data_IF_721558413247
#
_entry.id   IF_721558413247
#
_cell.length_a   1.000
_cell.length_b   1.000
_cell.length_c   1.000
_cell.angle_alpha   90.00
_cell.angle_beta   90.00
_cell.angle_gamma   90.00
#
_symmetry.space_group_name_H-M   'P 1'
#
loop_
_entity.id
_entity.type
_entity.pdbx_description
1 polymer ?
#
# COMPACT_ATOMS: atom_id res chain seq x y z
N UNK A 1 59.88 -27.65 -2.04
CA UNK A 1 59.76 -26.10 -1.90
C UNK A 1 59.08 -25.56 -3.06
N UNK A 2 59.17 -25.90 -4.26
CA UNK A 2 58.45 -25.36 -5.83
C UNK A 2 57.17 -25.85 -5.84
N UNK A 3 56.90 -27.06 -5.35
CA UNK A 3 55.56 -27.32 -5.54
C UNK A 3 54.46 -26.53 -4.46
N UNK A 4 54.83 -26.57 -3.80
CA UNK A 4 53.63 -25.89 -3.11
C UNK A 4 53.80 -24.19 -2.89
N UNK A 5 54.35 -23.88 -3.87
CA UNK A 5 54.44 -22.24 -4.42
C UNK A 5 53.51 -22.39 -5.56
N UNK A 6 53.97 -23.43 -6.28
CA UNK A 6 52.63 -23.58 -7.79
C UNK A 6 51.27 -23.64 -7.55
N UNK A 7 51.08 -24.55 -6.42
CA UNK A 7 49.85 -25.06 -6.18
C UNK A 7 48.96 -23.24 -5.01
N UNK A 8 49.61 -22.93 -5.08
CA UNK A 8 49.39 -21.63 -4.09
C UNK A 8 48.84 -20.14 -5.19
N UNK A 9 50.00 -20.53 -6.07
CA UNK A 9 49.54 -19.81 -7.58
C UNK A 9 48.57 -19.55 -8.37
N UNK A 10 48.41 -21.13 -8.74
CA UNK A 10 46.92 -21.56 -9.17
C UNK A 10 45.49 -21.85 -8.34
N UNK A 11 45.85 -21.95 -6.92
CA UNK A 11 44.64 -21.49 -6.12
C UNK A 11 44.25 -19.78 -6.41
N UNK A 12 45.04 -18.60 -6.29
CA UNK A 12 45.25 -17.48 -6.41
C UNK A 12 44.04 -17.22 -7.25
N UNK A 13 44.43 -17.60 -8.69
CA UNK A 13 44.33 -17.97 -9.96
C UNK A 13 43.00 -18.35 -10.30
N UNK A 14 42.61 -19.38 -9.68
CA UNK A 14 40.85 -19.86 -9.59
C UNK A 14 39.93 -19.12 -9.32
N UNK A 15 40.89 -18.48 -7.75
CA UNK A 15 39.91 -17.77 -7.57
C UNK A 15 39.72 -16.54 -7.96
N UNK A 16 40.95 -15.02 -8.81
CA UNK A 16 40.56 -14.72 -9.49
C UNK A 16 39.45 -14.50 -10.85
N UNK A 17 39.82 -16.22 -11.25
CA UNK A 17 38.76 -16.59 -12.54
C UNK A 17 37.81 -16.49 -11.91
N UNK A 18 37.13 -17.20 -10.88
CA UNK A 18 35.52 -17.00 -10.32
C UNK A 18 35.35 -16.00 -9.98
N UNK A 19 36.00 -14.89 -9.62
CA UNK A 19 35.19 -13.49 -8.77
C UNK A 19 35.28 -12.98 -10.38
N UNK A 20 35.82 -12.93 -11.31
CA UNK A 20 35.66 -12.70 -12.46
C UNK A 20 34.38 -13.16 -13.36
N UNK A 21 34.33 -14.24 -13.61
CA UNK A 21 32.98 -14.73 -13.64
C UNK A 21 31.68 -14.31 -12.94
N UNK A 22 31.81 -14.26 -11.95
CA UNK A 22 30.53 -13.40 -11.10
C UNK A 22 30.30 -11.69 -11.65
N UNK A 23 31.28 -11.45 -12.03
CA UNK A 23 30.77 -10.28 -12.93
C UNK A 23 30.71 -10.03 -14.21
N UNK A 24 30.26 -11.14 -15.09
CA UNK A 24 29.93 -10.83 -16.28
C UNK A 24 27.91 -11.29 -16.52
N UNK A 25 27.89 -11.52 -15.76
CA UNK A 25 26.18 -12.02 -14.96
C UNK A 25 25.25 -10.49 -14.51
N UNK A 26 25.81 -9.66 -14.81
CA UNK A 26 24.62 -8.37 -13.96
C UNK A 26 24.25 -7.82 -14.83
N UNK A 27 23.69 -8.26 -15.84
CA UNK A 27 23.30 -7.55 -16.76
C UNK A 27 22.15 -7.87 -17.45
N UNK A 28 21.62 -9.12 -17.26
CA UNK A 28 20.11 -9.13 -17.31
C UNK A 28 18.87 -8.79 -16.16
N UNK A 29 17.68 -8.22 -17.09
CA UNK A 29 16.69 -7.95 -15.72
C UNK A 29 16.35 -9.63 -15.05
N UNK A 30 16.41 -8.97 -13.71
CA UNK A 30 16.03 -10.32 -12.88
C UNK A 30 14.45 -10.48 -13.31
N UNK A 31 14.49 -11.79 -14.00
CA UNK A 31 12.74 -12.64 -13.88
C UNK A 31 12.05 -11.73 -13.33
N UNK A 32 10.62 -12.47 -13.84
CA UNK A 32 9.45 -11.52 -13.00
C UNK A 32 9.15 -13.47 -11.95
N UNK A 33 8.97 -13.40 -10.52
CA UNK A 33 8.81 -13.93 -9.34
C UNK A 33 7.88 -14.75 -10.31
N UNK A 34 7.27 -15.99 -9.54
CA UNK A 34 6.17 -16.75 -9.51
C UNK A 34 5.58 -17.16 -8.67
N UNK A 35 6.23 -16.99 -7.05
CA UNK A 35 5.80 -17.35 -5.85
C UNK A 35 5.35 -15.98 -4.90
N UNK A 36 3.98 -15.57 -5.32
CA UNK A 36 3.58 -14.64 -4.85
C UNK A 36 3.85 -14.05 -3.22
N UNK A 37 3.72 -15.37 -2.46
CA UNK A 37 4.43 -15.26 -1.13
C UNK A 37 5.99 -14.85 -1.20
N UNK A 38 6.72 -15.32 -1.67
CA UNK A 38 8.07 -14.41 -1.80
C UNK A 38 8.07 -13.12 -2.59
N UNK A 39 7.20 -12.57 -3.23
CA UNK A 39 7.32 -11.42 -3.73
C UNK A 39 6.74 -10.65 -2.84
N UNK A 40 5.31 -11.21 -1.88
CA UNK A 40 4.87 -10.33 -0.52
C UNK A 40 6.33 -9.92 0.43
N UNK A 41 6.72 -11.30 0.71
CA UNK A 41 7.90 -10.91 1.56
C UNK A 41 9.29 -9.69 0.87
N UNK A 42 9.91 -9.85 0.07
CA UNK A 42 10.66 -9.26 -0.74
C UNK A 42 9.82 -7.51 -0.64
N UNK A 43 8.61 -7.40 -1.00
CA UNK A 43 8.31 -6.32 -0.97
C UNK A 43 8.05 -5.56 0.41
N UNK A 44 7.94 -6.31 1.29
CA UNK A 44 7.93 -6.04 2.63
C UNK A 44 9.35 -5.23 3.24
N UNK A 45 10.65 -6.41 2.89
CA UNK A 45 11.91 -5.67 3.11
C UNK A 45 12.20 -4.53 1.75
N UNK A 46 11.86 -4.72 0.89
CA UNK A 46 12.76 -3.53 -0.39
C UNK A 46 11.52 -2.12 0.09
N UNK A 47 10.15 -2.26 0.78
CA UNK A 47 9.28 -1.10 0.64
C UNK A 47 8.64 -0.67 -0.23
N UNK A 48 8.22 -1.59 -1.02
CA UNK A 48 7.73 -1.91 -2.10
C UNK A 48 6.55 -2.10 -2.25
N UNK A 49 5.70 -2.08 -3.44
CA UNK A 49 4.44 -2.75 -3.54
C UNK A 49 4.82 -3.65 -4.44
N UNK A 50 3.82 -4.77 -4.48
CA UNK A 50 3.67 -5.82 -5.58
C UNK A 50 3.17 -5.43 -6.73
N UNK A 51 3.57 -5.91 -7.62
CA UNK A 51 3.15 -5.83 -8.86
C UNK A 51 2.26 -7.28 -9.75
N UNK A 52 1.64 -7.60 -9.27
CA UNK A 52 1.00 -9.17 -10.09
C UNK A 52 0.38 -8.81 -11.04
N UNK A 53 0.20 -10.06 -12.07
CA UNK A 53 -0.53 -10.60 -12.96
C UNK A 53 -0.72 -11.60 -12.55
N UNK A 54 -1.69 -12.34 -13.44
CA UNK A 54 -2.39 -13.45 -13.74
C UNK A 54 -1.88 -14.13 -14.84
N UNK A 55 -1.08 -15.40 -14.46
CA UNK A 55 -0.61 -16.24 -15.58
C UNK A 55 -1.51 -16.22 -17.06
N UNK A 56 -2.58 -16.26 -17.10
CA UNK A 56 -3.15 -16.16 -18.48
C UNK A 56 -3.15 -14.72 -19.03
N UNK A 57 -2.65 -13.50 -18.89
CA UNK A 57 -2.25 -12.20 -18.73
C UNK A 57 -0.84 -12.06 -19.73
N UNK A 58 -0.51 -13.12 -19.37
CA UNK A 58 1.11 -13.41 -19.95
C UNK A 58 1.11 -13.98 -21.50
N UNK A 59 -0.21 -14.75 -22.01
CA UNK A 59 -0.24 -15.20 -23.19
C UNK A 59 -0.14 -14.29 -24.35
N UNK A 60 -0.61 -13.02 -23.80
CA UNK A 60 -0.82 -12.07 -25.05
C UNK A 60 -0.37 -11.19 -24.98
N UNK A 61 -0.14 -9.96 -26.08
CA UNK A 61 0.56 -8.92 -26.37
C UNK A 61 -0.09 -7.97 -25.01
N UNK A 62 0.95 -7.46 -24.17
CA UNK A 62 0.28 -6.99 -23.06
C UNK A 62 1.27 -5.47 -23.94
N UNK A 63 0.54 -4.71 -23.99
CA UNK A 63 0.84 -3.21 -24.99
C UNK A 63 1.16 -2.07 -24.04
N UNK A 64 2.05 -1.62 -24.47
CA UNK A 64 2.87 -0.53 -23.15
C UNK A 64 3.21 0.63 -23.73
N UNK A 65 2.74 1.69 -22.93
CA UNK A 65 3.44 3.06 -23.10
C UNK A 65 4.70 3.61 -22.47
N UNK A 66 5.93 4.20 -23.34
CA UNK A 66 6.93 4.33 -21.96
C UNK A 66 7.16 5.74 -22.76
N UNK A 67 7.82 6.63 -21.98
CA UNK A 67 8.29 7.94 -22.22
C UNK A 67 9.40 7.93 -23.11
N UNK A 68 9.80 8.49 -24.00
CA UNK A 68 10.96 8.37 -24.44
C UNK A 68 12.18 9.39 -23.50
N UNK A 69 13.68 9.23 -23.66
CA UNK A 69 14.41 10.52 -23.29
C UNK A 69 13.84 11.96 -23.88
N UNK A 70 13.61 12.31 -24.49
CA UNK A 70 12.99 13.16 -25.50
C UNK A 70 11.60 14.01 -25.38
N UNK A 71 10.62 13.01 -24.72
CA UNK A 71 9.43 13.81 -24.22
C UNK A 71 8.53 13.25 -25.41
N UNK A 72 8.83 12.29 -26.14
CA UNK A 72 7.90 11.49 -26.95
C UNK A 72 7.30 9.98 -26.26
N UNK A 73 6.46 9.35 -26.78
CA UNK A 73 5.87 8.28 -26.32
C UNK A 73 6.59 7.01 -27.63
N UNK A 74 7.04 5.74 -26.65
CA UNK A 74 7.34 4.38 -27.45
C UNK A 74 6.14 3.38 -27.09
N UNK A 75 5.90 2.93 -28.07
CA UNK A 75 4.76 1.63 -27.70
C UNK A 75 5.76 0.62 -27.83
N UNK A 76 5.39 -0.34 -26.79
CA UNK A 76 6.37 -1.60 -26.58
C UNK A 76 5.43 -2.59 -26.65
N UNK A 77 5.03 -3.75 -27.34
CA UNK A 77 4.74 -4.93 -28.07
C UNK A 77 4.06 -5.77 -27.15
N UNK A 78 4.66 -6.12 -25.72
CA UNK A 78 4.67 -7.18 -24.66
C UNK A 78 5.32 -6.45 -23.51
N UNK A 79 4.67 -6.59 -22.63
CA UNK A 79 5.02 -5.81 -21.00
C UNK A 79 6.41 -6.73 -21.05
N UNK A 80 5.87 -8.12 -21.05
CA UNK A 80 6.88 -8.84 -20.52
C UNK A 80 8.32 -9.85 -21.21
N UNK A 81 8.64 -9.06 -22.44
CA UNK A 81 9.35 -9.36 -23.44
C UNK A 81 11.03 -8.50 -23.52
N UNK A 82 10.16 -7.03 -23.15
CA UNK A 82 11.01 -6.32 -23.20
C UNK A 82 12.33 -5.74 -21.83
N UNK A 83 13.51 -5.86 -21.94
CA UNK A 83 14.07 -5.55 -20.74
C UNK A 83 14.17 -4.64 -20.15
N UNK A 84 14.01 -3.38 -20.83
CA UNK A 84 14.26 -1.92 -20.25
C UNK A 84 12.85 -1.92 -19.27
N UNK A 85 12.17 -2.25 -19.78
CA UNK A 85 10.49 -2.43 -19.05
C UNK A 85 10.89 -3.60 -17.93
N UNK A 86 11.28 -4.51 -17.86
CA UNK A 86 11.47 -5.38 -16.42
C UNK A 86 12.34 -4.93 -15.54
N UNK A 87 13.28 -3.93 -16.12
CA UNK A 87 14.39 -3.07 -15.11
C UNK A 87 13.61 -2.05 -14.35
N UNK A 88 13.35 -1.44 -15.19
CA UNK A 88 12.39 -0.74 -14.74
C UNK A 88 10.59 -0.81 -13.72
N UNK A 89 10.10 -1.49 -13.77
CA UNK A 89 9.04 -2.50 -13.22
C UNK A 89 9.87 -3.42 -12.08
N UNK A 90 11.20 -3.48 -11.82
CA UNK A 90 11.92 -3.93 -10.68
C UNK A 90 12.62 -3.06 -10.00
N UNK A 91 12.57 -1.47 -10.33
CA UNK A 91 13.10 -0.75 -9.60
C UNK A 91 12.05 -0.05 -8.45
N UNK A 92 10.71 0.10 -9.15
CA UNK A 92 9.46 0.47 -8.33
C UNK A 92 9.04 -0.49 -8.10
N UNK A 93 8.44 -1.48 -7.94
CA UNK A 93 7.73 -2.66 -7.77
C UNK A 93 8.52 -4.01 -7.82
N UNK A 94 7.96 -4.97 -6.51
CA UNK A 94 8.21 -6.35 -6.87
C UNK A 94 7.58 -7.08 -7.77
N UNK A 95 7.88 -7.71 -8.72
CA UNK A 95 6.77 -8.07 -10.33
C UNK A 95 6.53 -9.68 -10.08
N UNK A 96 5.35 -10.03 -10.06
CA UNK A 96 5.35 -11.45 -9.81
C UNK A 96 4.51 -11.83 -10.40
N UNK A 97 4.01 -12.95 -12.00
CA UNK A 97 3.22 -13.77 -12.07
C UNK A 97 2.61 -14.93 -11.57
N UNK A 98 1.12 -15.15 -11.46
CA UNK A 98 0.71 -15.51 -10.39
C UNK A 98 -0.22 -17.10 -10.90
N UNK A 99 0.10 -18.20 -10.92
CA UNK A 99 -0.72 -19.24 -11.27
C UNK A 99 -2.46 -19.05 -11.57
N UNK A 100 -2.90 -19.52 -12.45
CA UNK A 100 -4.11 -19.49 -12.15
C UNK A 100 -4.93 -20.41 -11.28
N UNK A 101 -4.00 -21.66 -10.91
CA UNK A 101 -4.34 -22.68 -9.58
C UNK A 101 -4.11 -22.57 -8.68
N UNK A 102 -4.27 -20.91 -8.41
CA UNK A 102 -4.07 -20.34 -6.93
C UNK A 102 -5.46 -19.67 -6.99
N UNK A 103 -6.42 -19.17 -8.01
CA UNK A 103 -7.77 -18.35 -8.09
C UNK A 103 -8.52 -18.49 -6.69
N UNK A 104 -8.60 -19.89 -6.86
CA UNK A 104 -9.68 -20.13 -6.04
C UNK A 104 -9.31 -20.63 -4.76
N UNK A 105 -8.13 -20.31 -4.07
CA UNK A 105 -7.75 -20.14 -2.61
C UNK A 105 -7.27 -19.08 -2.46
N UNK A 106 -7.14 -17.72 -3.50
CA UNK A 106 -7.11 -16.32 -3.12
C UNK A 106 -8.29 -15.62 -3.12
N UNK A 107 -9.12 -16.13 -4.19
CA UNK A 107 -10.74 -15.86 -4.28
C UNK A 107 -11.06 -15.93 -2.86
N UNK A 108 -11.47 -17.37 -2.44
CA UNK A 108 -11.70 -17.46 -0.84
C UNK A 108 -11.64 -16.59 0.24
N UNK A 109 -9.77 -15.64 0.07
CA UNK A 109 -9.66 -15.01 0.80
C UNK A 109 -10.54 -13.38 1.19
N UNK A 110 -10.96 -13.31 -0.17
CA UNK A 110 -11.55 -11.72 -0.52
C UNK A 110 -12.73 -11.58 -0.59
N UNK A 111 -13.42 -13.18 -0.97
CA UNK A 111 -15.00 -13.35 -1.26
C UNK A 111 -16.16 -12.79 0.29
N UNK A 112 -16.85 -12.37 0.01
CA UNK A 112 -18.03 -11.82 0.47
C UNK A 112 -17.48 -10.72 1.44
N UNK A 113 -16.21 -10.33 1.58
CA UNK A 113 -15.17 -9.36 2.75
C UNK A 113 -14.82 -8.08 1.47
N UNK A 114 -14.48 -8.24 0.50
CA UNK A 114 -14.73 -6.75 -0.36
C UNK A 114 -15.39 -6.32 -1.46
N UNK A 115 -15.37 -4.91 -1.50
CA UNK A 115 -16.69 -4.39 -2.73
C UNK A 115 -16.42 -5.02 -4.05
N UNK A 116 -17.51 -5.20 -4.90
CA UNK A 116 -17.65 -5.34 -6.34
C UNK A 116 -17.01 -4.97 -7.01
N UNK A 117 -15.94 -3.66 -6.89
CA UNK A 117 -14.98 -3.75 -7.89
C UNK A 117 -13.87 -3.89 -7.57
N UNK A 118 -13.49 -4.31 -5.81
CA UNK A 118 -12.35 -5.24 -5.92
C UNK A 118 -12.20 -6.80 -6.43
N UNK A 119 -13.60 -7.34 -6.38
CA UNK A 119 -13.75 -8.47 -7.06
C UNK A 119 -13.10 -8.57 -7.95
N UNK A 120 -13.95 -7.15 -8.91
CA UNK A 120 -13.96 -7.09 -10.48
C UNK A 120 -12.39 -7.23 -10.59
N UNK A 121 -11.75 -6.27 -10.42
CA UNK A 121 -10.27 -5.98 -10.21
C UNK A 121 -9.61 -7.19 -10.16
N UNK A 122 -9.67 -7.91 -8.81
CA UNK A 122 -9.21 -9.51 -8.66
C UNK A 122 -9.61 -10.44 -10.24
N UNK A 123 -10.33 -10.26 -10.54
CA UNK A 123 -10.74 -11.71 -11.45
C UNK A 123 -10.73 -11.13 -12.80
N UNK A 124 -10.18 -9.98 -13.28
CA UNK A 124 -9.66 -9.42 -14.89
C UNK A 124 -8.13 -9.81 -14.80
N UNK A 125 -7.47 -9.66 -16.18
CA UNK A 125 -6.29 -10.14 -16.41
C UNK A 125 -5.16 -8.81 -16.24
N UNK A 126 -6.09 -7.58 -16.07
CA UNK A 126 -5.31 -6.49 -15.62
C UNK A 126 -3.73 -6.57 -14.51
N UNK A 127 -3.20 -5.56 -14.96
CA UNK A 127 -1.89 -5.50 -13.33
C UNK A 127 -2.79 -5.46 -12.32
N UNK A 128 -2.46 -5.72 -11.01
CA UNK A 128 -3.09 -5.52 -9.70
C UNK A 128 -1.53 -4.89 -8.63
N UNK A 129 -1.76 -4.22 -8.52
CA UNK A 129 -0.67 -3.65 -7.21
C UNK A 129 -1.79 -3.92 -5.98
N UNK A 130 -0.42 -4.63 -5.19
CA UNK A 130 -0.85 -5.16 -4.01
C UNK A 130 0.21 -4.15 -3.06
N UNK A 131 -0.38 -4.57 -1.35
CA UNK A 131 0.37 -4.15 -0.45
C UNK A 131 1.36 -5.34 -0.17
N UNK A 132 1.85 -5.48 0.80
CA UNK A 132 3.24 -6.63 1.18
C UNK A 132 1.83 -7.93 1.96
N UNK A 133 1.04 -7.69 2.15
CA UNK A 133 -0.13 -8.72 2.82
C UNK A 133 -1.06 -9.02 1.49
N UNK A 134 -1.02 -8.27 0.58
CA UNK A 134 -2.07 -9.03 -0.72
C UNK A 134 -2.92 -8.21 -0.70
N UNK A 135 -3.81 -7.38 -0.18
CA UNK A 135 -4.63 -6.64 -1.13
C UNK A 135 -4.43 -5.46 -2.12
N UNK A 136 -5.35 -5.94 -2.84
CA UNK A 136 -5.03 -5.15 -4.35
C UNK A 136 -5.74 -3.51 -3.62
N UNK A 137 -4.69 -2.34 -4.37
CA UNK A 137 -4.65 -0.74 -4.34
C UNK A 137 -5.38 -0.41 -5.41
N UNK A 138 -5.05 -0.62 -6.98
CA UNK A 138 -5.13 -0.12 -7.83
C UNK A 138 -7.23 -0.71 -8.40
N UNK A 139 -8.15 -0.52 -7.45
CA UNK A 139 -9.30 -1.25 -8.02
C UNK A 139 -9.98 -0.43 -8.54
N UNK A 140 -9.51 1.36 -8.74
CA UNK A 140 -10.57 2.02 -9.61
C UNK A 140 -9.87 1.63 -11.46
N UNK A 141 -8.38 1.26 -11.52
CA UNK A 141 -7.89 1.33 -12.52
C UNK A 141 -9.04 0.30 -13.28
N UNK A 142 -9.07 0.69 -14.79
CA UNK A 142 -9.38 0.34 -15.55
C UNK A 142 -8.95 -0.30 -16.13
N UNK A 143 -8.79 -1.43 -17.37
CA UNK A 143 -7.79 -1.96 -18.24
C UNK A 143 -8.23 -1.02 -19.33
N UNK A 144 -7.52 0.09 -19.88
CA UNK A 144 -7.02 0.43 -21.26
C UNK A 144 -6.37 -0.16 -21.88
N UNK A 145 -7.19 -0.07 -23.41
CA UNK A 145 -6.35 -1.20 -24.43
C UNK A 145 -4.35 -1.56 -24.26
N UNK A 146 -3.62 -0.27 -23.56
CA UNK A 146 -2.49 0.30 -23.51
C UNK A 146 -2.36 0.64 -21.87
N UNK A 147 -1.21 -0.07 -21.52
CA UNK A 147 -0.76 0.18 -19.89
C UNK A 147 0.10 1.66 -20.30
N UNK A 148 -0.14 2.41 -19.65
CA UNK A 148 0.50 4.01 -19.04
C UNK A 148 1.49 3.83 -17.98
N UNK A 149 2.56 3.13 -18.34
CA UNK A 149 3.69 2.78 -17.18
C UNK A 149 4.09 3.77 -16.20
N UNK A 150 4.31 5.45 -17.28
CA UNK A 150 4.73 6.23 -16.52
C UNK A 150 3.68 6.94 -15.16
N UNK A 151 2.69 6.61 -15.50
CA UNK A 151 2.08 6.83 -14.51
C UNK A 151 1.33 5.82 -13.34
N UNK A 152 1.70 4.95 -14.20
CA UNK A 152 1.50 3.54 -13.08
C UNK A 152 2.46 3.23 -11.78
N UNK A 153 3.65 3.90 -12.37
CA UNK A 153 4.67 4.31 -11.39
C UNK A 153 4.34 5.51 -10.61
N UNK A 154 4.24 6.51 -10.93
CA UNK A 154 3.75 7.73 -10.38
C UNK A 154 2.82 7.77 -9.51
N UNK A 155 1.89 6.78 -9.75
CA UNK A 155 0.85 6.83 -9.04
C UNK A 155 0.67 4.98 -7.72
N UNK A 156 1.37 4.11 -8.38
CA UNK A 156 1.78 3.14 -7.50
C UNK A 156 2.41 2.62 -6.75
N UNK A 157 3.95 3.23 -7.33
CA UNK A 157 5.50 2.55 -6.85
C UNK A 157 5.36 3.75 -5.31
N UNK A 158 4.85 3.28 -4.02
CA UNK A 158 4.81 3.31 -3.40
C UNK A 158 5.84 3.26 -2.53
N UNK A 159 6.30 4.42 -1.87
CA UNK A 159 7.93 3.91 -0.85
C UNK A 159 6.63 3.66 0.50
N UNK A 160 6.57 2.29 1.02
CA UNK A 160 5.96 1.64 1.89
C UNK A 160 6.87 2.13 3.32
N UNK A 161 7.85 2.39 3.55
CA UNK A 161 8.56 2.55 4.79
C UNK A 161 7.81 3.23 5.87
N UNK A 162 6.41 4.25 5.41
CA UNK A 162 5.79 4.63 6.40
C UNK A 162 4.63 3.94 7.13
N UNK A 163 4.82 2.29 6.53
CA UNK A 163 3.86 1.65 7.34
C UNK A 163 4.66 0.57 7.65
N UNK A 164 5.34 0.00 6.95
CA UNK A 164 6.42 -1.40 7.18
C UNK A 164 6.67 -1.71 8.50
N UNK A 165 6.67 -0.92 9.30
CA UNK A 165 6.33 -1.58 10.95
C UNK A 165 4.87 -2.74 11.15
N UNK A 166 3.66 -1.51 10.93
CA UNK A 166 2.78 -1.89 10.73
C UNK A 166 2.45 -3.13 10.44
N UNK A 167 2.53 -2.91 8.68
CA UNK A 167 2.31 -4.01 7.84
C UNK A 167 3.02 -5.82 8.19
N UNK A 168 4.50 -5.85 9.09
CA UNK A 168 5.21 -6.52 10.07
C UNK A 168 4.35 -7.19 10.93
N UNK A 169 3.83 -6.21 11.66
CA UNK A 169 2.82 -6.36 12.85
C UNK A 169 1.46 -7.42 12.43
N UNK A 170 0.98 -7.28 11.46
CA UNK A 170 -0.38 -7.28 10.84
C UNK A 170 0.44 -8.66 10.51
N UNK A 171 1.35 -8.48 9.66
CA UNK A 171 2.02 -10.25 9.05
C UNK A 171 2.18 -11.40 10.17
N UNK A 172 2.71 -10.69 11.06
CA UNK A 172 3.09 -11.67 12.52
C UNK A 172 1.84 -12.33 13.19
N UNK A 173 1.23 -11.66 13.47
CA UNK A 173 -0.48 -11.49 14.34
C UNK A 173 -1.69 -10.66 13.74
N UNK A 174 -2.48 -11.44 13.70
CA UNK A 174 -3.76 -10.66 13.19
C UNK A 174 -4.67 -10.58 14.51
N UNK A 175 -5.04 -9.71 14.82
CA UNK A 175 -5.66 -9.41 15.90
C UNK A 175 -6.10 -8.07 15.60
N UNK A 176 -6.97 -7.74 16.67
CA UNK A 176 -7.92 -5.68 16.35
C UNK A 176 -6.63 -5.05 16.48
N UNK A 177 -5.67 -5.02 17.32
CA UNK A 177 -4.43 -3.92 17.15
C UNK A 177 -3.75 -4.00 16.05
N UNK A 178 -2.81 -4.82 16.04
CA UNK A 178 -2.27 -4.85 14.13
C UNK A 178 -2.73 -4.82 13.22
N UNK A 179 -4.31 -4.73 12.75
CA UNK A 179 -5.09 -4.34 11.69
C UNK A 179 -5.66 -2.90 12.31
N UNK A 180 -6.11 -2.73 12.86
CA UNK A 180 -6.35 -1.36 13.78
C UNK A 180 -5.22 -0.09 13.18
N UNK A 181 -3.64 -0.22 14.00
CA UNK A 181 -2.47 0.18 13.38
C UNK A 181 -2.09 0.34 11.99
N UNK A 182 -2.39 -0.80 11.10
CA UNK A 182 -1.88 -0.82 9.88
C UNK A 182 -3.35 -0.23 9.05
N UNK A 183 -4.69 -0.41 9.21
CA UNK A 183 -5.34 0.69 8.74
C UNK A 183 -5.31 2.27 9.12
N UNK A 184 -4.92 2.54 9.94
CA UNK A 184 -4.82 3.80 11.03
C UNK A 184 -3.11 4.81 9.86
N UNK A 185 -2.21 3.65 9.79
CA UNK A 185 -0.96 3.89 9.30
C UNK A 185 -1.45 4.35 7.63
N UNK A 186 -2.30 3.13 7.02
CA UNK A 186 -2.23 3.64 5.28
C UNK A 186 -3.55 5.08 5.46
N UNK A 187 -4.10 5.17 6.89
CA UNK A 187 -5.09 6.57 6.47
C UNK A 187 -3.75 8.04 6.51
N UNK A 188 -2.88 7.70 7.50
CA UNK A 188 -1.86 8.84 7.43
C UNK A 188 -1.31 8.60 5.88
N UNK A 189 -0.73 7.30 5.21
CA UNK A 189 0.25 7.33 4.24
C UNK A 189 -0.83 8.50 2.79
N UNK A 190 -2.47 8.27 2.69
CA UNK A 190 -3.12 8.64 2.06
C UNK A 190 -3.25 10.59 1.64
N UNK A 191 -2.30 10.69 3.16
CA UNK A 191 -2.23 12.16 2.81
C UNK A 191 -0.86 12.41 1.78
N UNK A 192 0.04 11.31 1.71
CA UNK A 192 0.80 12.07 1.25
C UNK A 192 1.26 11.45 -0.36
N UNK A 193 -0.27 10.53 -0.50
CA UNK A 193 0.32 10.04 -2.00
C UNK A 193 -1.26 10.88 -2.85
N UNK A 194 -0.26 10.93 -4.30
CA UNK A 194 -1.53 11.75 -5.44
C UNK A 194 -2.91 11.64 -5.14
N UNK A 195 -3.75 12.93 -4.98
CA UNK A 195 -4.69 13.21 -5.16
C UNK A 195 -5.81 11.61 -5.91
N UNK A 196 -4.86 11.55 -7.57
CA UNK A 196 -5.69 10.25 -8.19
C UNK A 196 -6.07 8.73 -7.85
N UNK A 197 -4.95 8.59 -6.58
CA UNK A 197 -5.25 7.24 -5.89
C UNK A 197 -5.43 7.52 -4.31
N UNK A 198 -5.48 8.46 -3.75
CA UNK A 198 -6.11 9.42 -2.47
C UNK A 198 -7.20 8.12 -1.95
N UNK A 199 -8.10 8.01 -2.62
CA UNK A 199 -9.30 7.19 -2.34
C UNK A 199 -9.13 5.84 -2.26
N UNK A 200 -8.31 5.43 -3.05
CA UNK A 200 -7.63 3.87 -3.34
C UNK A 200 -6.43 3.57 -1.51
N UNK A 201 -5.97 4.18 -1.72
CA UNK A 201 -5.26 4.19 -0.36
C UNK A 201 -6.09 3.50 0.91
N UNK A 202 -7.27 5.39 1.10
CA UNK A 202 -8.15 5.05 2.03
C UNK A 202 -9.12 3.82 1.89
N UNK A 203 -9.23 3.36 0.75
CA UNK A 203 -9.93 2.01 0.45
C UNK A 203 -8.77 0.75 1.04
N UNK A 204 -7.72 0.82 0.71
CA UNK A 204 -6.87 -0.13 1.41
C UNK A 204 -7.23 -0.24 2.82
N UNK A 205 -6.95 0.89 3.60
CA UNK A 205 -6.96 1.17 4.80
C UNK A 205 -7.89 0.79 5.78
N UNK A 206 -9.25 0.66 5.14
CA UNK A 206 -11.05 0.36 5.22
C UNK A 206 -10.81 -1.11 5.27
N UNK A 207 -10.16 -1.97 4.43
CA UNK A 207 -10.33 -3.24 4.27
C UNK A 207 -9.76 -3.53 5.61
N UNK A 208 -8.45 -3.15 6.19
CA UNK A 208 -7.83 -3.33 7.34
C UNK A 208 -8.44 -3.01 8.41
N UNK A 209 -9.18 -2.03 8.61
CA UNK A 209 -10.24 -1.50 9.50
C UNK A 209 -11.40 -2.63 10.08
N UNK A 210 -12.57 -2.81 8.88
CA UNK A 210 -13.20 -3.82 8.63
C UNK A 210 -12.71 -5.43 9.35
N UNK A 211 -11.80 -5.50 8.91
CA UNK A 211 -10.62 -6.60 9.43
C UNK A 211 -10.60 -6.65 11.17
N UNK A 212 -10.17 -5.56 11.45
CA UNK A 212 -9.94 -5.36 12.66
C UNK A 212 -11.44 -5.19 13.58
N UNK A 213 -12.64 -4.78 13.24
CA UNK A 213 -13.69 -4.78 13.50
C UNK A 213 -14.35 -6.23 13.76
N UNK A 214 -13.69 -7.16 12.70
CA UNK A 214 -13.69 -8.65 12.28
C UNK A 214 -13.45 -9.02 13.34
N UNK A 215 -12.33 -9.37 14.07
CA UNK A 215 -11.44 -9.60 14.82
C UNK A 215 -12.09 -9.32 16.32
N UNK A 216 -12.78 -8.38 16.83
CA UNK A 216 -13.51 -8.22 17.97
C UNK A 216 -14.43 -9.12 18.19
N UNK A 217 -15.04 -9.64 17.05
CA UNK A 217 -16.35 -10.37 17.36
C UNK A 217 -15.86 -12.06 17.09
N UNK A 218 -14.64 -12.42 17.78
CA UNK A 218 -13.93 -13.37 17.80
C UNK A 218 -13.26 -13.38 18.94
N UNK A 219 -12.27 -12.66 19.46
CA UNK A 219 -11.80 -11.96 20.70
C UNK A 219 -12.59 -11.81 21.83
N UNK A 220 -12.62 -12.28 22.79
CA UNK A 220 -12.92 -12.14 24.29
C UNK A 220 -11.99 -10.98 24.83
N UNK A 221 -12.84 -10.49 24.43
CA UNK A 221 -12.18 -8.87 25.31
C UNK A 221 -13.20 -7.78 25.99
N UNK A 222 -13.02 -7.75 27.17
CA UNK A 222 -14.33 -6.99 27.50
C UNK A 222 -14.03 -5.90 27.46
N UNK A 223 -12.83 -5.03 26.92
CA UNK A 223 -13.00 -3.41 25.87
C UNK A 223 -13.91 -3.56 24.49
N UNK A 224 -14.59 -4.72 23.84
CA UNK A 224 -15.00 -4.41 22.88
C UNK A 224 -15.90 -3.27 22.23
N UNK A 225 -16.83 -2.56 23.11
CA UNK A 225 -17.91 -1.15 22.77
C UNK A 225 -16.56 -0.43 22.80
N UNK A 226 -15.76 0.02 23.60
CA UNK A 226 -14.27 1.12 23.39
C UNK A 226 -13.59 0.98 22.09
N UNK A 227 -13.06 -0.52 21.50
CA UNK A 227 -12.54 -0.56 20.51
C UNK A 227 -12.90 -0.58 19.06
N UNK A 228 -14.37 -0.55 19.21
CA UNK A 228 -15.55 -0.17 18.37
C UNK A 228 -15.54 0.91 18.06
N UNK A 229 -15.77 1.88 19.00
CA UNK A 229 -16.02 3.15 18.98
C UNK A 229 -14.66 3.72 18.26
N UNK A 230 -13.40 3.36 18.59
CA UNK A 230 -12.56 3.64 18.16
C UNK A 230 -11.78 3.38 17.19
N UNK A 231 -12.38 2.42 16.34
CA UNK A 231 -12.37 1.97 15.23
C UNK A 231 -13.48 3.44 14.36
N UNK A 232 -14.65 3.21 14.16
CA UNK A 232 -15.60 3.97 13.81
C UNK A 232 -14.76 5.96 13.84
N UNK A 233 -14.29 6.32 14.89
CA UNK A 233 -13.86 7.73 15.24
C UNK A 233 -12.47 7.38 13.79
N UNK A 234 -11.78 6.57 13.40
CA UNK A 234 -10.63 6.66 12.49
C UNK A 234 -11.75 6.12 11.00
N UNK A 235 -12.64 5.70 10.81
CA UNK A 235 -13.62 5.64 9.82
C UNK A 235 -14.03 6.78 9.89
N UNK A 236 -14.14 7.82 10.00
CA UNK A 236 -14.47 8.92 10.13
C UNK A 236 -13.65 10.08 10.12
N UNK A 237 -12.20 9.60 10.11
CA UNK A 237 -10.72 10.76 10.13
C UNK A 237 -10.77 10.56 8.25
N UNK A 238 -11.04 9.62 7.51
CA UNK A 238 -11.44 9.29 6.53
C UNK A 238 -11.81 10.60 5.57
N UNK A 239 -13.38 11.16 6.09
CA UNK A 239 -13.90 12.06 5.72
C UNK A 239 -13.02 13.80 5.89
N UNK A 240 -12.10 13.95 6.36
CA UNK A 240 -11.02 15.06 6.31
C UNK A 240 -9.94 14.88 5.65
N UNK A 241 -9.58 14.02 4.76
CA UNK A 241 -8.67 13.46 4.00
C UNK A 241 -9.57 13.81 2.76
N UNK A 242 -10.77 13.24 2.50
CA UNK A 242 -11.40 13.59 0.97
C UNK A 242 -12.11 15.14 0.96
N UNK A 243 -12.06 15.88 1.72
CA UNK A 243 -12.53 16.99 1.86
C UNK A 243 -14.01 17.26 2.52
N UNK A 244 -14.62 16.34 3.51
CA UNK A 244 -15.61 16.37 3.98
C UNK A 244 -16.15 16.71 5.19
N UNK A 245 -15.32 17.41 5.50
CA UNK A 245 -15.33 18.37 7.08
C UNK A 245 -16.89 18.52 7.78
N UNK A 246 -17.69 18.89 6.94
CA UNK A 246 -19.41 18.82 7.40
C UNK A 246 -19.97 17.73 7.76
N UNK A 247 -19.20 16.46 7.09
CA UNK A 247 -19.65 15.18 7.19
C UNK A 247 -18.96 14.50 8.69
N UNK A 248 -18.11 15.05 9.03
CA UNK A 248 -17.02 14.73 10.15
C UNK A 248 -18.24 15.37 11.51
N UNK A 249 -18.23 16.27 11.48
CA UNK A 249 -18.87 16.88 12.34
C UNK A 249 -20.09 16.43 12.61
N UNK A 250 -21.10 16.30 11.68
CA UNK A 250 -22.28 15.15 11.66
C UNK A 250 -22.15 14.18 12.05
N UNK A 251 -21.49 13.63 11.56
CA UNK A 251 -20.75 11.34 12.15
C UNK A 251 -20.36 11.83 13.50
N UNK A 252 -19.90 13.05 14.20
CA UNK A 252 -19.59 12.94 15.27
C UNK A 252 -20.44 13.69 16.34
N UNK A 253 -21.21 14.43 15.87
CA UNK A 253 -22.17 14.62 16.58
C UNK A 253 -23.77 13.28 16.79
N UNK A 254 -23.61 12.47 16.19
CA UNK A 254 -25.06 11.33 15.61
C UNK A 254 -23.89 10.42 16.31
N UNK A 255 -22.90 9.73 16.78
CA UNK A 255 -22.35 8.89 17.78
C UNK A 255 -22.19 9.41 19.38
N UNK A 256 -22.09 11.25 19.41
CA UNK A 256 -22.82 11.77 20.92
C UNK A 256 -21.01 11.63 21.38
N UNK A 257 -20.17 12.13 20.76
CA UNK A 257 -18.63 12.18 20.92
C UNK A 257 -18.20 12.98 21.93
N UNK A 258 -19.07 13.86 22.45
CA UNK A 258 -18.91 14.47 24.18
C UNK A 258 -18.76 13.82 25.14
N UNK A 259 -19.66 12.47 25.09
CA UNK A 259 -19.88 11.57 25.82
C UNK A 259 -18.74 10.21 25.71
N UNK A 260 -17.74 10.31 25.12
CA UNK A 260 -16.74 9.64 24.48
C UNK A 260 -16.22 9.07 25.63
N UNK A 261 -15.41 7.82 25.36
CA UNK A 261 -14.52 7.44 26.58
C UNK A 261 -12.98 7.54 26.21
N UNK A 262 -12.73 8.34 27.89
CA UNK A 262 -11.66 8.74 27.76
C UNK A 262 -10.21 8.51 27.11
N UNK A 263 -10.54 7.52 26.27
CA UNK A 263 -9.35 6.65 25.49
C UNK A 263 -9.15 7.27 24.57
N UNK A 264 -10.21 7.56 23.81
CA UNK A 264 -10.50 7.90 22.62
C UNK A 264 -11.08 9.74 22.46
N UNK A 265 -10.94 9.99 23.42
CA UNK A 265 -10.90 11.70 23.37
C UNK A 265 -10.21 12.71 22.55
N UNK A 266 -8.94 11.86 22.20
CA UNK A 266 -7.75 12.57 21.80
C UNK A 266 -7.94 12.85 20.37
N UNK A 267 -8.75 11.70 19.89
CA UNK A 267 -9.24 11.44 18.55
C UNK A 267 -10.04 12.16 18.31
N UNK A 268 -11.13 12.27 18.58
CA UNK A 268 -12.54 13.53 19.32
C UNK A 268 -11.68 14.66 18.68
N UNK A 269 -11.25 15.23 19.78
CA UNK A 269 -10.49 16.67 19.85
C UNK A 269 -9.73 17.11 18.10
N UNK A 270 -8.91 16.17 17.67
CA UNK A 270 -8.39 15.94 16.68
C UNK A 270 -9.13 16.05 15.56
N UNK A 271 -10.24 15.55 15.15
CA UNK A 271 -11.31 15.61 14.45
C UNK A 271 -12.28 16.64 14.20
N UNK A 272 -12.72 17.36 15.34
CA UNK A 272 -13.41 18.17 15.66
C UNK A 272 -12.49 19.78 15.16
N UNK A 273 -11.31 19.44 15.59
CA UNK A 273 -9.77 20.86 15.22
C UNK A 273 -9.86 20.72 13.97
N UNK A 274 -9.50 19.67 13.33
CA UNK A 274 -9.17 19.95 11.78
C UNK A 274 -10.48 19.72 10.95
N UNK A 275 -11.58 19.36 11.45
CA UNK A 275 -12.75 19.67 10.83
C UNK A 275 -13.23 21.37 10.62
N UNK A 276 -13.38 21.86 11.83
CA UNK A 276 -13.41 23.96 12.13
C UNK A 276 -12.10 24.08 11.46
N UNK A 277 -10.91 23.73 11.36
CA UNK A 277 -9.60 24.64 10.60
C UNK A 277 -9.81 24.24 8.81
N UNK A 278 -10.64 23.44 8.48
CA UNK A 278 -11.19 23.18 7.08
C UNK A 278 -11.81 24.32 6.69
N UNK A 279 -12.56 24.24 7.54
CA UNK A 279 -14.03 25.07 7.56
C UNK A 279 -13.84 26.59 7.66
N UNK A 280 -12.79 27.00 8.43
CA UNK A 280 -11.96 28.40 8.96
C UNK A 280 -13.38 28.36 9.73
N UNK A 281 -13.29 27.87 10.78
CA UNK A 281 -14.49 28.29 11.85
C UNK A 281 -13.24 28.67 12.57
N UNK A 282 -13.17 29.98 13.29
CA UNK A 282 -11.93 30.64 13.81
C UNK A 282 -12.30 30.19 15.58
N UNK A 283 -13.50 30.71 15.92
CA UNK A 283 -14.12 30.56 16.95
C UNK A 283 -14.04 28.77 17.76
N UNK A 284 -14.49 27.97 16.99
CA UNK A 284 -14.37 26.70 16.93
C UNK A 284 -13.13 26.02 16.90
N UNK A 285 -12.24 26.77 16.20
CA UNK A 285 -10.53 26.26 16.12
C UNK A 285 -9.50 26.63 17.77
N UNK A 286 -9.83 27.66 17.88
CA UNK A 286 -9.01 28.54 19.28
C UNK A 286 -9.62 27.42 20.06
N UNK A 287 -10.89 26.96 20.64
CA UNK A 287 -11.49 26.29 21.14
C UNK A 287 -11.38 24.79 21.47
N UNK A 288 -10.72 24.35 20.07
CA UNK A 288 -10.38 23.04 20.08
C UNK A 288 -9.26 23.04 19.84
N UNK A 289 -8.39 23.94 19.81
CA UNK A 289 -6.77 23.59 19.28
C UNK A 289 -6.04 23.72 21.18
N UNK A 290 -6.63 24.06 21.94
CA UNK A 290 -6.18 24.06 23.26
C UNK A 290 -6.22 22.24 23.67
N UNK A 291 -7.03 21.15 23.20
CA UNK A 291 -7.52 20.09 23.28
C UNK A 291 -6.44 18.96 22.55
N UNK A 292 -5.47 19.84 21.66
CA UNK A 292 -4.76 18.50 20.14
C UNK A 292 -3.57 18.97 20.87
N UNK A 293 -2.70 17.78 20.80
CA UNK A 293 -1.94 17.17 20.90
C UNK A 293 -0.37 18.18 19.70
N UNK A 294 0.20 18.52 20.17
CA UNK A 294 1.55 19.39 18.83
C UNK A 294 1.68 17.75 17.94
N UNK A 295 1.50 16.66 17.84
CA UNK A 295 1.89 16.12 16.95
C UNK A 295 0.20 15.85 16.02
N UNK A 296 -0.49 15.79 16.74
CA UNK A 296 -2.35 15.96 16.01
C UNK A 296 -2.18 17.11 15.45
N UNK A 297 -1.75 18.07 15.78
CA UNK A 297 -1.69 19.77 15.17
C UNK A 297 -0.93 19.15 14.07
N UNK A 298 0.61 18.88 13.80
CA UNK A 298 1.45 18.64 12.80
C UNK A 298 0.10 17.79 11.88
N UNK A 299 -0.09 16.61 11.91
CA UNK A 299 -0.94 15.68 11.13
C UNK A 299 -2.10 16.67 10.93
N UNK A 300 -3.03 16.97 11.99
CA UNK A 300 -4.27 18.42 11.26
C UNK A 300 -3.54 19.35 9.95
N UNK A 301 -2.62 19.85 10.08
CA UNK A 301 -1.78 20.76 9.46
C UNK A 301 -1.76 19.98 8.15
N UNK A 302 -0.91 19.08 7.77
CA UNK A 302 -1.05 18.46 6.66
C UNK A 302 -2.31 18.13 5.98
N UNK A 303 -3.14 17.49 6.74
CA UNK A 303 -4.06 17.23 5.86
C UNK A 303 -5.22 18.54 5.34
N UNK A 304 -4.99 19.97 6.17
CA UNK A 304 -5.84 20.89 6.04
C UNK A 304 -4.66 21.29 4.59
N UNK A 305 -3.50 21.30 4.68
CA UNK A 305 -3.00 21.91 2.97
C UNK A 305 -3.20 20.66 1.92
N UNK A 306 -3.89 19.62 1.95
CA UNK A 306 -4.03 18.82 1.01
C UNK A 306 -5.97 19.04 0.45
N UNK A 307 -6.61 20.06 1.41
CA UNK A 307 -7.90 20.46 1.56
C UNK A 307 -7.50 21.81 0.95
N UNK A 308 -7.01 22.34 1.00
CA UNK A 308 -6.54 24.33 0.81
C UNK A 308 -5.63 24.68 -0.75
#
# INVERSE_FOLDING_TARGET
MIYNVLKKAMKNLIIRASLIFFTVNLSYSQEWMTSLEIAQKLALMQNKTVLMVWEEATKYPYLVYVDDEKGGTIVIGNLFEDEKISQLIWKNFVPVIVSESQHANLYKKVKGKRKQRYIDKFNDDSIKIMDANGNIINTSYVAEDYLDIAKLIENYALNTQLVTLELEAYKKEKNFYSAYYLASKYLDLAVYVNEAIRSEIIDLSNIYLDEAVGFLEIEATEDKSTLKQRAELLKIQEYLILNRPKRVLRELKKMDAENIESTNEALVNFLYYTAYSILKDEKNIELWKTKVSLLNLKKAQMIININT
#
